data_IF_802184970286
#
_entry.id   IF_802184970286
#
_cell.length_a   1.000
_cell.length_b   1.000
_cell.length_c   1.000
_cell.angle_alpha   90.00
_cell.angle_beta   90.00
_cell.angle_gamma   90.00
#
_symmetry.space_group_name_H-M   'P 1'
#
loop_
_entity.id
_entity.type
_entity.pdbx_description
1 polymer ?
#
# COMPACT_ATOMS: atom_id res chain seq x y z
N UNK A 1 -1.37 2.32 11.87
CA UNK A 1 -1.90 3.23 10.34
C UNK A 1 -0.63 4.72 10.94
N UNK A 2 -0.14 5.33 9.88
CA UNK A 2 0.27 6.42 10.18
C UNK A 2 0.46 7.47 8.93
N UNK A 3 1.18 8.80 9.38
CA UNK A 3 1.56 9.45 8.04
C UNK A 3 2.69 10.65 8.03
N UNK A 4 3.09 10.53 6.99
CA UNK A 4 4.21 11.04 6.46
C UNK A 4 4.42 11.62 5.21
N UNK A 5 5.15 13.42 5.31
CA UNK A 5 4.56 14.15 4.51
C UNK A 5 5.89 14.41 3.50
N UNK A 6 5.22 13.33 2.74
CA UNK A 6 6.28 12.94 1.55
C UNK A 6 5.36 12.54 0.24
N UNK A 7 5.60 12.01 -0.81
CA UNK A 7 4.92 11.65 -2.25
C UNK A 7 5.62 9.86 -1.53
N UNK A 8 5.01 9.03 -1.61
CA UNK A 8 6.09 8.02 -1.63
C UNK A 8 4.91 7.40 -3.02
N UNK A 9 5.58 6.52 -3.56
CA UNK A 9 5.47 5.15 -4.33
C UNK A 9 5.41 3.95 -4.01
N UNK A 10 4.20 3.11 -3.77
CA UNK A 10 4.45 1.62 -3.55
C UNK A 10 3.88 0.79 -4.45
N UNK A 11 4.90 0.08 -5.04
CA UNK A 11 4.50 -0.86 -5.96
C UNK A 11 4.51 -2.54 -5.48
N UNK A 12 3.73 -3.40 -5.70
CA UNK A 12 3.62 -4.77 -5.30
C UNK A 12 4.53 -5.40 -6.06
N UNK A 13 5.40 -6.12 -5.79
CA UNK A 13 5.99 -7.13 -6.48
C UNK A 13 5.52 -8.51 -6.18
N UNK A 14 4.89 -9.05 -5.49
CA UNK A 14 4.26 -10.27 -5.51
C UNK A 14 3.29 -10.24 -4.35
N UNK A 15 1.86 -11.08 -4.66
CA UNK A 15 1.02 -11.02 -3.50
C UNK A 15 -0.17 -10.21 -3.94
N UNK A 16 -1.03 -9.83 -3.20
CA UNK A 16 -2.01 -8.77 -2.89
C UNK A 16 -1.93 -8.25 -1.57
N UNK A 17 -2.17 -6.67 -1.14
CA UNK A 17 -2.30 -5.92 -0.19
C UNK A 17 -3.69 -4.84 -0.06
N UNK A 18 -3.93 -4.85 1.19
CA UNK A 18 -5.59 -3.94 1.13
C UNK A 18 -4.70 -2.87 2.10
N UNK A 19 -5.16 -1.48 1.09
CA UNK A 19 -4.82 -0.14 1.48
C UNK A 19 -5.58 0.49 2.00
N UNK A 20 -5.20 0.61 3.20
CA UNK A 20 -6.50 0.97 4.41
C UNK A 20 -6.13 3.00 4.25
N UNK A 21 -7.26 3.42 4.03
CA UNK A 21 -7.31 4.75 3.93
C UNK A 21 -8.03 5.76 4.98
N UNK A 22 -8.23 7.11 5.17
CA UNK A 22 -8.84 7.60 6.12
C UNK A 22 -10.17 7.28 5.75
N UNK A 23 -10.51 7.74 4.69
CA UNK A 23 -11.26 6.75 3.73
C UNK A 23 -12.11 5.61 2.82
N UNK A 24 -12.07 5.02 3.31
CA UNK A 24 -12.26 3.48 2.52
C UNK A 24 -10.81 2.61 2.69
N UNK A 25 -11.09 1.53 1.46
CA UNK A 25 -10.28 0.63 1.36
C UNK A 25 -10.14 0.28 0.07
N UNK A 26 -8.51 0.04 -0.51
CA UNK A 26 -8.57 -1.15 -2.36
C UNK A 26 -7.34 -2.10 -1.78
N UNK A 27 -7.91 -3.16 -2.75
CA UNK A 27 -6.93 -3.85 -2.69
C UNK A 27 -5.84 -3.75 -4.06
N UNK A 28 -4.58 -3.75 -3.93
CA UNK A 28 -3.44 -3.49 -4.62
C UNK A 28 -2.93 -4.90 -4.58
N UNK A 29 -2.93 -5.69 -6.09
CA UNK A 29 -2.23 -6.78 -7.14
C UNK A 29 -0.89 -7.03 -7.12
N UNK A 30 -0.29 -7.76 -7.40
CA UNK A 30 1.33 -7.97 -7.97
C UNK A 30 1.04 -6.89 -9.45
N UNK A 31 2.10 -5.96 -9.14
CA UNK A 31 2.09 -5.31 -10.54
C UNK A 31 1.73 -3.89 -10.30
N UNK A 32 0.43 -3.56 -9.23
CA UNK A 32 -0.17 -2.07 -8.73
C UNK A 32 0.93 -0.89 -8.61
N UNK A 33 0.93 -0.21 -8.99
CA UNK A 33 1.52 0.77 -8.17
C UNK A 33 0.47 2.16 -7.60
N UNK A 34 0.99 1.82 -6.40
CA UNK A 34 -0.03 3.09 -5.41
C UNK A 34 1.04 4.54 -5.27
N UNK A 35 0.22 5.66 -5.51
CA UNK A 35 0.78 6.95 -5.21
C UNK A 35 0.27 7.29 -3.89
N UNK A 36 0.83 7.71 -3.14
CA UNK A 36 0.73 7.54 -1.51
C UNK A 36 0.77 9.32 -1.37
N UNK A 37 0.11 10.64 -1.59
CA UNK A 37 0.18 12.11 -1.71
C UNK A 37 0.49 12.43 -0.03
N UNK A 38 1.08 11.84 0.96
CA UNK A 38 0.68 12.21 2.29
C UNK A 38 -0.78 12.33 2.81
N UNK A 39 -1.09 10.96 2.46
CA UNK A 39 -2.20 11.01 3.25
C UNK A 39 -2.29 9.88 4.47
N UNK A 40 -2.80 9.84 5.53
CA UNK A 40 -3.21 9.10 6.87
C UNK A 40 -3.45 7.00 6.19
N UNK A 41 -2.68 6.61 6.38
CA UNK A 41 -2.95 4.90 5.52
C UNK A 41 -2.44 3.95 6.30
N UNK A 42 -2.88 3.02 6.21
CA UNK A 42 -2.01 1.50 6.37
C UNK A 42 -2.34 0.66 5.82
N UNK A 43 -1.37 -0.66 5.57
CA UNK A 43 -1.68 -1.97 5.13
C UNK A 43 -1.34 -2.98 5.69
N UNK A 44 -2.56 -3.88 5.07
CA UNK A 44 -3.57 -5.13 5.53
C UNK A 44 -3.09 -6.41 4.46
N UNK A 45 -2.30 -7.18 4.89
CA UNK A 45 -1.96 -8.52 4.29
C UNK A 45 -3.67 -9.17 5.08
N UNK A 46 -4.56 -9.49 4.13
CA UNK A 46 -5.51 -10.13 4.48
C UNK A 46 -5.26 -12.15 3.83
N UNK A 47 -4.33 -12.20 3.11
CA UNK A 47 -3.92 -13.92 2.93
C UNK A 47 -2.89 -14.35 3.69
N UNK A 48 -3.01 -15.76 3.31
CA UNK A 48 -2.06 -16.46 4.31
C UNK A 48 -0.88 -16.32 3.27
N UNK A 49 -0.31 -16.00 2.29
CA UNK A 49 1.10 -15.55 0.99
C UNK A 49 1.78 -14.65 1.82
N UNK A 50 2.59 -14.16 2.09
CA UNK A 50 2.95 -13.09 2.10
C UNK A 50 2.99 -12.41 0.81
N UNK A 51 2.89 -10.81 0.95
CA UNK A 51 3.06 -9.41 0.15
C UNK A 51 4.28 -9.11 0.11
N UNK A 52 5.03 -8.78 -0.98
CA UNK A 52 6.25 -7.92 -1.16
C UNK A 52 6.07 -6.45 -1.62
N UNK A 53 6.96 -5.51 -1.18
CA UNK A 53 6.57 -4.42 -1.71
C UNK A 53 7.76 -3.94 -1.96
N UNK A 54 7.64 -2.74 -2.46
CA UNK A 54 9.16 -1.82 -3.22
C UNK A 54 8.27 -0.30 -2.68
N UNK A 55 9.16 0.26 -1.52
CA UNK A 55 8.71 1.57 -1.26
C UNK A 55 9.71 2.96 -1.73
N UNK A 56 9.82 4.05 -2.50
CA UNK A 56 10.50 4.63 -2.53
C UNK A 56 9.70 6.21 -2.68
N UNK A 57 10.24 7.65 -2.57
CA UNK A 57 9.87 8.93 -2.79
C UNK A 57 10.79 9.72 -3.51
#
# INVERSE_FOLDING_TARGET
MHFTPTIDFAVVLSGEIMAIMETGMTILKQHDLFIQRGTRHGWKNATEEPCSMLFFS
#
